data_IF_528721493004
#
_entry.id   IF_528721493004
#
_cell.length_a   1.000
_cell.length_b   1.000
_cell.length_c   1.000
_cell.angle_alpha   90.00
_cell.angle_beta   90.00
_cell.angle_gamma   90.00
#
_symmetry.space_group_name_H-M   'P 1'
#
loop_
_entity.id
_entity.type
_entity.pdbx_description
1 polymer ?
#
# COMPACT_ATOMS: atom_id res chain seq x y z
N UNK A 1 -5.44 -23.18 -1.69
CA UNK A 1 -5.34 -23.63 -0.38
C UNK A 1 -3.64 -23.68 -0.86
N UNK A 2 -3.23 -23.08 0.62
CA UNK A 2 -1.19 -22.73 0.14
C UNK A 2 -0.66 -21.58 1.07
N UNK A 3 0.61 -21.62 1.37
CA UNK A 3 0.65 -20.96 2.65
C UNK A 3 1.32 -19.60 1.80
N UNK A 4 0.93 -18.32 2.46
CA UNK A 4 1.15 -17.03 2.16
C UNK A 4 2.24 -16.53 1.99
N UNK A 5 3.21 -17.06 2.58
CA UNK A 5 4.92 -16.66 3.06
C UNK A 5 5.24 -17.16 1.52
N UNK A 6 4.77 -18.12 1.17
CA UNK A 6 5.41 -18.45 -0.50
C UNK A 6 5.33 -18.01 -1.39
N UNK A 7 6.05 -17.33 -2.19
CA UNK A 7 5.94 -16.46 -3.57
C UNK A 7 5.12 -17.48 -4.77
N UNK A 8 5.54 -18.67 -4.28
CA UNK A 8 5.31 -19.38 -5.65
C UNK A 8 3.05 -20.12 -5.52
N UNK A 9 2.87 -19.77 -4.07
CA UNK A 9 1.48 -19.89 -3.97
C UNK A 9 0.67 -18.51 -4.25
N UNK A 10 0.98 -17.24 -4.17
CA UNK A 10 0.40 -16.09 -3.89
C UNK A 10 0.67 -15.67 -5.27
N UNK A 11 1.78 -16.30 -6.69
CA UNK A 11 1.99 -16.13 -7.85
C UNK A 11 0.84 -16.57 -8.86
N UNK A 12 -0.06 -17.52 -8.22
CA UNK A 12 -1.06 -18.07 -9.01
C UNK A 12 -2.31 -17.40 -8.57
N UNK A 13 -2.41 -15.94 -7.46
CA UNK A 13 -3.82 -15.47 -7.44
C UNK A 13 -3.79 -14.00 -8.64
N UNK A 14 -4.90 -13.52 -9.01
CA UNK A 14 -4.58 -12.56 -10.18
C UNK A 14 -4.89 -11.46 -9.22
N UNK A 15 -3.49 -11.02 -8.41
CA UNK A 15 -3.14 -9.91 -7.00
C UNK A 15 -3.50 -8.74 -7.60
N UNK A 16 -3.37 -8.55 -9.37
CA UNK A 16 -3.53 -7.30 -9.66
C UNK A 16 -5.22 -6.94 -9.81
N UNK A 17 -6.01 -7.49 -9.84
CA UNK A 17 -7.46 -7.73 -10.30
C UNK A 17 -7.92 -7.19 -9.38
N UNK A 18 -7.48 -7.84 -7.69
CA UNK A 18 -8.27 -7.12 -6.65
C UNK A 18 -8.41 -5.68 -6.19
N UNK A 19 -9.34 -4.49 -6.12
CA UNK A 19 -9.32 -3.54 -4.98
C UNK A 19 -8.84 -3.46 -3.92
N UNK A 20 -8.83 -4.27 -3.22
CA UNK A 20 -8.64 -5.00 -1.43
C UNK A 20 -7.88 -5.82 -1.40
N UNK A 21 -7.02 -6.12 -0.61
CA UNK A 21 -6.63 -7.23 0.18
C UNK A 21 -6.02 -6.99 1.45
N UNK A 22 -6.43 -8.05 1.98
CA UNK A 22 -6.32 -7.90 3.57
C UNK A 22 -5.17 -9.38 4.25
N UNK A 23 -4.20 -8.69 4.87
CA UNK A 23 -3.67 -10.24 5.14
C UNK A 23 -3.50 -9.97 6.88
N UNK A 24 -4.41 -11.02 7.37
CA UNK A 24 -4.76 -11.47 8.49
C UNK A 24 -3.73 -12.78 9.10
N UNK A 25 -3.67 -12.25 10.49
CA UNK A 25 -2.82 -13.20 11.11
C UNK A 25 -3.34 -14.33 11.82
N UNK A 26 -2.52 -15.74 11.52
CA UNK A 26 -3.43 -16.81 11.73
C UNK A 26 -3.69 -17.49 13.34
N UNK A 27 -4.67 -17.23 13.53
CA UNK A 27 -4.64 -17.91 14.65
C UNK A 27 -3.75 -18.43 16.06
N UNK A 28 -3.21 -19.85 14.93
CA UNK A 28 -2.73 -20.71 16.00
C UNK A 28 -1.01 -19.85 15.97
N UNK A 29 -1.05 -18.91 15.63
CA UNK A 29 0.54 -17.94 15.94
C UNK A 29 -0.17 -16.70 16.82
N UNK A 30 -1.05 -16.30 17.30
CA UNK A 30 -1.46 -15.24 18.26
C UNK A 30 -0.43 -15.21 19.46
N UNK A 31 0.16 -16.73 20.16
CA UNK A 31 1.20 -16.82 20.60
C UNK A 31 2.33 -16.43 20.61
N UNK A 32 2.68 -16.41 19.74
CA UNK A 32 4.28 -15.63 18.82
C UNK A 32 4.14 -14.33 18.39
N UNK A 33 3.34 -13.29 18.92
CA UNK A 33 3.04 -11.95 18.44
C UNK A 33 4.52 -11.62 17.11
N UNK A 34 5.62 -12.03 17.27
CA UNK A 34 6.63 -11.52 16.62
C UNK A 34 6.86 -12.34 15.44
N UNK A 35 6.47 -13.40 15.71
CA UNK A 35 6.88 -14.09 14.47
C UNK A 35 5.32 -14.35 13.84
N UNK A 36 3.80 -13.87 14.03
CA UNK A 36 3.05 -13.56 13.45
C UNK A 36 3.00 -12.25 12.59
N UNK A 37 3.60 -11.44 13.30
CA UNK A 37 3.99 -9.80 12.54
C UNK A 37 5.00 -10.03 11.43
N UNK A 38 5.93 -11.02 11.78
CA UNK A 38 7.00 -11.21 10.49
C UNK A 38 6.52 -11.99 9.11
N UNK A 39 5.65 -12.98 10.07
CA UNK A 39 4.83 -13.74 8.39
C UNK A 39 3.71 -12.34 7.26
N UNK A 40 2.93 -11.72 8.25
CA UNK A 40 1.70 -10.92 7.99
C UNK A 40 3.04 -9.71 6.91
N UNK A 41 4.26 -9.21 7.54
CA UNK A 41 5.26 -8.44 6.74
C UNK A 41 5.60 -9.64 5.65
N UNK A 42 6.38 -10.47 5.25
CA UNK A 42 6.58 -11.68 4.18
C UNK A 42 5.33 -11.74 3.46
N UNK A 43 4.30 -11.59 3.51
CA UNK A 43 2.96 -11.76 2.55
C UNK A 43 2.57 -10.48 2.16
N UNK A 44 3.02 -9.04 2.71
CA UNK A 44 2.72 -7.97 2.52
C UNK A 44 3.47 -7.77 1.28
N UNK A 45 4.86 -7.84 1.73
CA UNK A 45 6.40 -7.53 0.69
C UNK A 45 6.03 -8.26 -0.68
N UNK A 46 5.55 -9.80 -0.47
CA UNK A 46 5.59 -10.40 -1.50
C UNK A 46 4.65 -10.05 -2.46
N UNK A 47 3.03 -10.02 -1.89
CA UNK A 47 2.22 -9.21 -2.65
C UNK A 47 2.55 -8.25 -3.70
N UNK A 48 2.96 -7.34 -2.81
CA UNK A 48 3.45 -5.98 -3.61
C UNK A 48 4.83 -6.27 -4.54
N UNK A 49 5.35 -7.02 -4.38
CA UNK A 49 6.44 -7.19 -5.43
C UNK A 49 6.21 -7.90 -6.78
N UNK A 50 4.84 -8.86 -6.24
CA UNK A 50 4.03 -9.28 -7.49
C UNK A 50 3.50 -8.86 -8.38
N UNK A 51 2.77 -7.86 -7.47
CA UNK A 51 2.20 -6.70 -8.48
C UNK A 51 2.72 -5.74 -9.51
N UNK A 52 4.18 -5.40 -8.57
CA UNK A 52 5.17 -4.49 -9.02
C UNK A 52 5.44 -5.75 -10.28
N UNK A 53 6.05 -6.96 -10.34
CA UNK A 53 6.67 -7.52 -11.65
C UNK A 53 5.11 -7.31 -12.91
N UNK A 54 4.14 -7.77 -12.40
CA UNK A 54 2.93 -7.88 -13.63
C UNK A 54 2.56 -6.49 -14.03
N UNK A 55 2.83 -5.25 -13.10
CA UNK A 55 2.80 -4.11 -14.10
C UNK A 55 3.97 -3.42 -15.14
N UNK A 56 5.13 -4.58 -14.75
CA UNK A 56 6.44 -4.54 -15.95
C UNK A 56 6.36 -5.47 -17.26
N UNK A 57 5.16 -6.16 -16.88
CA UNK A 57 5.29 -7.47 -18.15
C UNK A 57 3.74 -6.75 -18.88
N UNK A 58 2.78 -5.75 -18.14
CA UNK A 58 1.84 -4.99 -19.21
C UNK A 58 2.15 -3.79 -19.68
N UNK A 59 3.69 -3.36 -18.93
CA UNK A 59 4.15 -2.00 -19.67
C UNK A 59 4.68 -2.90 -21.17
N UNK A 60 5.72 -3.91 -21.09
CA UNK A 60 6.21 -4.86 -22.21
C UNK A 60 5.71 -4.73 -23.02
N UNK A 61 4.12 -5.09 -22.93
CA UNK A 61 3.42 -5.64 -24.06
C UNK A 61 2.49 -4.21 -24.41
N UNK A 62 2.42 -3.41 -23.96
CA UNK A 62 1.88 -2.26 -24.24
C UNK A 62 2.50 -0.67 -24.91
N UNK A 63 4.16 -1.50 -24.83
CA UNK A 63 5.00 -0.91 -25.73
C UNK A 63 5.74 -1.98 -27.01
N UNK A 64 4.65 -1.94 -27.80
CA UNK A 64 5.41 -2.80 -29.09
C UNK A 64 6.51 -1.41 -29.51
N UNK A 65 7.65 -2.34 -29.92
CA UNK A 65 8.81 -1.42 -30.09
C UNK A 65 8.18 -0.23 -31.75
N UNK A 66 7.84 0.97 -30.97
CA UNK A 66 8.25 1.79 -31.93
C UNK A 66 9.59 1.86 -32.46
N UNK A 67 9.55 0.69 -33.75
CA UNK A 67 10.80 1.35 -34.87
C UNK A 67 10.88 2.42 -35.64
N UNK A 68 11.33 3.16 -34.84
CA UNK A 68 11.35 4.62 -35.07
C UNK A 68 12.37 4.08 -36.46
N UNK A 69 11.88 4.13 -37.47
CA UNK A 69 12.39 4.10 -39.27
C UNK A 69 12.90 5.35 -39.38
N UNK A 70 13.69 5.80 -39.06
CA UNK A 70 14.84 7.10 -39.33
C UNK A 70 15.55 6.32 -40.92
N UNK A 71 15.22 5.82 -41.74
CA UNK A 71 15.41 5.70 -42.94
C UNK A 71 15.78 7.23 -44.08
N UNK A 72 16.47 8.07 -43.51
CA UNK A 72 17.03 9.13 -44.93
C UNK A 72 16.58 8.49 -46.04
N UNK A 73 15.82 8.61 -47.10
CA UNK A 73 15.94 8.93 -48.64
C UNK A 73 16.90 9.15 -48.70
N UNK A 74 18.24 8.43 -49.10
CA UNK A 74 19.01 8.40 -50.27
C UNK A 74 19.22 7.42 -51.15
N UNK A 75 18.30 7.14 -52.00
CA UNK A 75 18.63 6.89 -53.60
C UNK A 75 20.18 6.19 -53.78
N UNK A 76 20.61 5.01 -53.67
CA UNK A 76 20.52 4.11 -54.45
C UNK A 76 20.79 2.21 -53.97
N UNK A 77 20.07 1.62 -54.59
CA UNK A 77 20.16 0.45 -55.58
C UNK A 77 21.52 -0.52 -55.43
N UNK A 78 21.21 -1.46 -55.98
CA UNK A 78 20.14 -2.70 -54.55
C UNK A 78 21.51 -4.32 -54.94
N UNK A 79 20.56 -5.01 -53.38
CA UNK A 79 20.35 -6.37 -53.66
C UNK A 79 21.74 -7.25 -53.38
N UNK A 80 21.39 -8.23 -52.60
CA UNK A 80 22.02 -9.15 -51.03
C UNK A 80 22.64 -10.77 -52.55
N UNK A 81 22.23 -11.48 -51.47
CA UNK A 81 22.77 -12.16 -49.78
C UNK A 81 24.16 -12.97 -49.60
N UNK A 82 23.37 -13.24 -48.23
CA UNK A 82 23.52 -14.40 -47.17
C UNK A 82 25.08 -14.99 -46.11
N UNK A 83 24.65 -14.62 -45.53
CA UNK A 83 25.47 -15.63 -44.77
C UNK A 83 24.86 -15.40 -42.58
N UNK A 84 24.28 -16.61 -42.21
CA UNK A 84 23.82 -16.72 -40.97
C UNK A 84 24.84 -16.59 -39.87
N UNK A 85 24.96 -15.76 -38.95
CA UNK A 85 25.53 -16.14 -37.67
C UNK A 85 24.21 -16.00 -36.63
N UNK A 86 24.28 -17.41 -35.90
CA UNK A 86 23.29 -17.74 -34.35
C UNK A 86 24.52 -16.56 -33.18
N UNK A 87 23.74 -16.30 -32.64
CA UNK A 87 24.03 -15.80 -31.62
C UNK A 87 24.22 -16.90 -29.81
N UNK A 88 25.61 -16.47 -29.24
CA UNK A 88 25.67 -17.44 -28.18
C UNK A 88 25.67 -17.01 -26.94
N UNK A 89 25.14 -17.30 -25.93
CA UNK A 89 25.29 -17.25 -24.68
C UNK A 89 26.08 -16.46 -24.06
N UNK A 90 26.91 -15.49 -24.14
CA UNK A 90 27.78 -14.89 -23.30
C UNK A 90 27.83 -13.31 -23.53
N UNK A 91 26.69 -12.64 -22.26
CA UNK A 91 27.00 -11.37 -22.15
C UNK A 91 25.87 -11.39 -20.83
N UNK A 92 26.42 -11.99 -19.88
CA UNK A 92 26.40 -11.93 -18.05
C UNK A 92 27.17 -11.18 -17.70
N UNK A 93 27.02 -9.85 -17.94
CA UNK A 93 27.95 -8.75 -17.02
C UNK A 93 28.50 -9.57 -15.62
N UNK A 94 29.61 -8.64 -15.59
CA UNK A 94 30.69 -9.29 -14.00
C UNK A 94 29.67 -8.94 -12.77
N UNK A 95 29.18 -9.61 -11.72
CA UNK A 95 28.37 -9.11 -10.81
C UNK A 95 29.05 -8.03 -9.66
N UNK A 96 28.28 -6.66 -10.02
CA UNK A 96 28.58 -5.64 -8.95
C UNK A 96 29.44 -5.98 -7.78
N UNK A 97 30.18 -5.16 -6.64
CA UNK A 97 30.29 -5.37 -5.86
C UNK A 97 29.65 -5.12 -4.64
N UNK A 98 28.56 -5.15 -4.55
CA UNK A 98 27.32 -5.55 -3.49
C UNK A 98 26.94 -7.01 -3.77
N UNK A 99 26.78 -7.48 -5.24
CA UNK A 99 26.36 -8.77 -5.53
C UNK A 99 26.82 -9.70 -4.96
N UNK A 100 28.38 -9.53 -4.72
CA UNK A 100 29.25 -10.26 -4.29
C UNK A 100 28.98 -10.04 -2.67
N UNK A 101 28.93 -9.22 -2.35
CA UNK A 101 28.55 -8.80 -1.01
C UNK A 101 27.40 -9.81 -0.20
N UNK A 102 26.60 -9.96 -1.04
CA UNK A 102 25.14 -10.67 -0.91
C UNK A 102 25.53 -12.14 -0.83
N UNK A 103 26.08 -12.46 -2.01
CA UNK A 103 26.45 -14.32 -2.59
C UNK A 103 26.99 -14.80 -1.39
N UNK A 104 28.61 -13.78 -0.81
CA UNK A 104 29.23 -14.35 0.00
C UNK A 104 28.63 -14.19 1.63
N UNK A 105 27.43 -13.39 2.05
CA UNK A 105 26.70 -13.80 2.79
C UNK A 105 25.46 -14.93 3.01
N UNK A 106 25.05 -15.24 1.39
CA UNK A 106 24.06 -16.31 1.05
C UNK A 106 24.69 -17.93 1.26
N UNK A 107 26.48 -17.63 1.61
CA UNK A 107 27.10 -19.00 1.48
C UNK A 107 27.26 -19.51 3.28
N UNK A 108 26.99 -18.59 4.23
CA UNK A 108 27.85 -19.08 5.59
C UNK A 108 25.82 -19.87 6.51
N UNK A 109 26.39 -20.72 6.47
CA UNK A 109 25.39 -22.44 7.12
C UNK A 109 24.81 -21.37 8.68
N UNK A 110 23.75 -21.30 9.07
CA UNK A 110 22.76 -20.53 9.72
C UNK A 110 23.17 -21.29 11.13
N UNK A 111 23.95 -22.33 11.19
CA UNK A 111 23.67 -23.22 12.10
C UNK A 111 24.86 -22.82 13.05
N UNK A 112 25.54 -22.22 12.96
CA UNK A 112 27.01 -22.06 13.65
C UNK A 112 27.22 -20.86 14.63
N UNK A 113 26.23 -19.88 14.78
CA UNK A 113 26.35 -19.16 16.03
C UNK A 113 25.12 -18.28 16.63
N UNK A 114 24.34 -18.83 17.14
CA UNK A 114 23.74 -18.25 18.07
C UNK A 114 23.91 -17.60 19.34
N UNK A 115 23.60 -16.39 19.02
CA UNK A 115 23.72 -15.24 20.35
C UNK A 115 24.64 -14.34 19.97
N UNK A 116 24.40 -13.13 19.30
CA UNK A 116 24.87 -11.75 20.02
C UNK A 116 24.20 -10.96 19.16
N UNK A 117 24.05 -9.60 19.90
CA UNK A 117 22.93 -7.90 20.01
C UNK A 117 23.69 -7.37 18.45
N UNK A 118 24.83 -8.01 18.07
CA UNK A 118 25.28 -7.49 16.86
C UNK A 118 24.50 -7.64 15.76
N UNK A 119 23.65 -8.82 15.21
CA UNK A 119 23.04 -8.70 13.97
C UNK A 119 21.75 -7.50 13.27
N UNK A 120 21.22 -7.40 14.86
CA UNK A 120 20.19 -6.32 14.42
C UNK A 120 20.43 -5.12 14.02
N UNK A 121 21.84 -5.08 14.49
CA UNK A 121 22.55 -3.76 14.32
C UNK A 121 22.81 -3.41 13.12
N UNK A 122 23.71 -4.38 12.36
CA UNK A 122 24.09 -4.85 11.21
C UNK A 122 23.31 -4.67 10.59
N UNK A 123 22.06 -5.50 10.73
CA UNK A 123 21.22 -4.93 9.94
C UNK A 123 20.66 -4.01 9.20
N UNK A 124 19.91 -3.25 10.26
CA UNK A 124 19.78 -1.40 10.50
C UNK A 124 21.02 -0.71 9.47
N UNK A 125 22.17 -1.00 9.78
CA UNK A 125 23.17 -0.20 8.70
C UNK A 125 23.28 -0.38 7.74
N UNK A 126 22.64 -1.72 6.87
CA UNK A 126 22.49 -2.07 5.53
C UNK A 126 21.32 -1.47 5.13
N UNK A 127 20.55 -1.28 5.88
CA UNK A 127 19.06 -1.20 5.55
C UNK A 127 18.84 0.77 5.32
N UNK A 128 20.25 1.29 6.74
CA UNK A 128 20.09 2.66 6.19
C UNK A 128 21.49 3.05 5.25
N UNK A 129 21.92 2.00 4.89
CA UNK A 129 22.92 2.70 3.82
C UNK A 129 22.46 2.28 2.61
N UNK A 130 21.40 1.56 2.58
CA UNK A 130 20.37 1.63 1.08
C UNK A 130 19.97 2.74 0.87
N UNK A 131 19.05 3.33 1.77
CA UNK A 131 18.79 4.28 2.04
C UNK A 131 19.19 5.84 1.78
N UNK A 132 20.60 5.89 1.82
CA UNK A 132 21.59 7.46 2.41
C UNK A 132 22.24 7.25 0.82
N UNK A 133 22.42 6.28 0.20
CA UNK A 133 22.87 5.30 -1.25
C UNK A 133 22.29 6.33 -2.40
N UNK A 134 22.13 7.67 -2.59
CA UNK A 134 21.10 8.02 -4.03
C UNK A 134 21.56 7.55 -4.91
N UNK A 135 21.32 6.23 -5.79
CA UNK A 135 21.93 5.43 -6.76
C UNK A 135 20.52 5.78 -7.66
N UNK A 136 20.71 6.33 -8.87
CA UNK A 136 20.02 7.08 -9.81
C UNK A 136 19.48 5.93 -10.75
N UNK A 137 18.59 4.72 -9.61
CA UNK A 137 17.82 4.09 -10.15
C UNK A 137 16.57 3.93 -9.58
N UNK A 138 15.42 4.22 -10.24
CA UNK A 138 13.96 4.48 -9.33
C UNK A 138 13.84 3.39 -8.48
N UNK A 139 14.18 4.12 -7.68
CA UNK A 139 14.45 3.11 -6.15
C UNK A 139 12.81 1.86 -5.90
N UNK A 140 13.11 0.75 -5.85
CA UNK A 140 12.61 -0.07 -5.77
C UNK A 140 10.74 0.34 -4.50
N UNK A 141 11.14 1.10 -3.63
CA UNK A 141 10.41 1.70 -2.95
C UNK A 141 9.12 2.36 -3.92
N UNK A 142 10.11 3.41 -4.59
CA UNK A 142 8.94 4.22 -5.57
C UNK A 142 7.79 3.38 -6.35
N UNK A 143 8.55 2.45 -6.95
CA UNK A 143 7.85 2.05 -7.34
C UNK A 143 6.32 0.84 -6.36
N UNK A 144 6.82 0.38 -5.20
CA UNK A 144 5.87 -0.55 -4.70
C UNK A 144 4.82 1.16 -4.33
N UNK A 145 5.25 1.70 -4.09
CA UNK A 145 4.45 3.33 -3.50
C UNK A 145 3.32 3.52 -5.13
N UNK A 146 3.83 3.43 -6.19
CA UNK A 146 3.14 3.61 -7.48
C UNK A 146 2.07 2.36 -7.32
N UNK A 147 2.34 1.40 -6.92
CA UNK A 147 1.61 -0.32 -6.97
C UNK A 147 0.33 0.20 -6.11
N UNK A 148 0.89 0.25 -4.92
CA UNK A 148 -0.09 0.98 -3.89
C UNK A 148 -0.92 1.99 -3.85
N UNK A 149 -1.18 2.70 -4.97
CA UNK A 149 -2.40 3.55 -5.75
C UNK A 149 -3.27 3.06 -6.18
N UNK A 150 -3.37 1.48 -6.76
CA UNK A 150 -4.29 0.78 -7.62
C UNK A 150 -5.16 -0.32 -6.75
N UNK A 151 -4.26 -0.78 -5.48
CA UNK A 151 -5.16 -1.46 -5.01
C UNK A 151 -4.75 -1.07 -3.18
N UNK A 152 -5.68 -1.47 -2.33
CA UNK A 152 -5.43 -1.38 -0.94
C UNK A 152 -4.96 -2.89 -0.46
N UNK A 153 -4.23 -2.89 0.27
CA UNK A 153 -2.93 -3.63 1.16
C UNK A 153 -3.34 -3.41 2.63
N UNK A 154 -3.80 -4.46 3.69
CA UNK A 154 -3.84 -4.18 4.68
C UNK A 154 -3.71 -5.17 5.29
N UNK A 155 -2.32 -5.04 6.96
CA UNK A 155 -2.08 -6.42 6.89
C UNK A 155 -2.37 -5.37 8.68
N UNK A 156 -2.76 -6.68 8.77
CA UNK A 156 -3.12 -6.98 10.78
C UNK A 156 -1.42 -6.89 11.11
N UNK A 157 -1.17 -6.05 11.99
CA UNK A 157 0.06 -6.22 13.07
C UNK A 157 -0.53 -6.08 14.56
N UNK A 158 0.32 -6.99 15.51
CA UNK A 158 -0.04 -7.17 17.22
C UNK A 158 1.00 -6.54 17.86
N UNK A 159 2.17 -6.21 17.22
CA UNK A 159 3.21 -5.59 18.19
C UNK A 159 3.12 -4.04 17.72
N UNK A 160 3.22 -3.23 18.66
CA UNK A 160 3.35 -1.75 18.42
C UNK A 160 5.01 -1.60 17.54
N UNK A 161 5.84 -2.46 18.25
CA UNK A 161 6.73 -2.10 18.11
C UNK A 161 7.33 -2.49 16.12
N UNK A 162 6.38 -2.70 15.36
CA UNK A 162 6.33 -3.18 14.26
C UNK A 162 5.88 -2.05 13.38
N UNK A 163 5.05 -1.55 13.90
CA UNK A 163 4.48 -0.30 13.37
C UNK A 163 5.51 0.91 12.92
N UNK A 164 6.35 0.59 13.24
CA UNK A 164 7.62 1.93 12.69
C UNK A 164 7.99 1.06 11.58
N UNK A 165 8.48 -0.07 11.27
CA UNK A 165 8.85 -0.47 10.12
C UNK A 165 7.52 -0.24 8.53
N UNK A 166 6.31 -0.14 8.58
CA UNK A 166 5.15 -0.20 8.11
C UNK A 166 5.34 1.62 7.49
N UNK A 167 5.66 2.31 8.61
CA UNK A 167 5.16 3.58 8.26
C UNK A 167 6.05 4.12 8.10
N UNK A 168 7.58 3.84 7.61
CA UNK A 168 8.41 4.21 7.00
C UNK A 168 8.64 3.92 5.38
N UNK A 169 7.91 2.87 5.25
CA UNK A 169 8.25 2.16 3.82
C UNK A 169 7.05 2.82 3.01
N UNK A 170 5.74 2.85 3.48
CA UNK A 170 4.41 3.70 2.92
C UNK A 170 3.96 2.83 1.99
N UNK A 171 4.59 1.31 1.95
CA UNK A 171 4.32 0.36 0.78
C UNK A 171 2.42 -0.14 0.91
N UNK A 172 1.97 0.14 1.89
CA UNK A 172 0.50 -0.30 3.00
C UNK A 172 0.36 0.59 3.36
N UNK A 173 -1.13 0.03 4.11
CA UNK A 173 -1.92 0.24 5.36
C UNK A 173 -1.94 -0.72 6.39
N UNK A 174 -1.87 -0.35 7.76
CA UNK A 174 -2.31 -1.75 8.89
C UNK A 174 -3.10 -1.24 9.72
N UNK A 175 -3.50 -2.60 10.19
CA UNK A 175 -4.49 -2.62 11.10
C UNK A 175 -3.95 -3.00 12.91
N UNK A 176 -3.72 -2.62 13.97
CA UNK A 176 -4.11 -3.16 14.89
C UNK A 176 -5.02 -3.37 16.11
N UNK A 177 -5.24 -4.53 15.32
CA UNK A 177 -6.69 -5.46 15.93
C UNK A 177 -6.62 -5.07 17.77
N UNK A 178 -5.71 -5.30 18.37
CA UNK A 178 -5.20 -5.45 20.02
C UNK A 178 -5.67 -3.90 20.16
N UNK A 179 -5.21 -3.03 19.65
CA UNK A 179 -5.13 -1.40 20.01
C UNK A 179 -6.76 -1.12 19.70
N UNK A 180 -7.61 -1.35 18.60
CA UNK A 180 -8.85 -1.06 18.70
C UNK A 180 -9.82 -1.48 19.86
N UNK A 181 -9.52 -2.73 19.34
CA UNK A 181 -10.30 -3.42 20.57
C UNK A 181 -10.29 -2.78 22.06
N UNK A 182 -8.62 -2.34 22.55
CA UNK A 182 -8.65 -1.94 24.19
C UNK A 182 -9.38 -0.57 23.75
N UNK A 183 -9.31 0.72 23.04
CA UNK A 183 -9.82 1.28 22.86
C UNK A 183 -11.29 1.51 23.03
N UNK A 184 -12.48 0.38 22.26
CA UNK A 184 -13.71 -0.13 22.28
C UNK A 184 -14.11 -0.66 23.50
N UNK A 185 -13.25 -1.23 24.00
CA UNK A 185 -13.65 -1.34 25.57
C UNK A 185 -13.61 -0.24 26.93
N UNK A 186 -11.82 0.60 26.65
CA UNK A 186 -12.19 1.61 27.31
C UNK A 186 -13.12 2.53 27.55
N UNK A 187 -13.57 2.74 25.91
CA UNK A 187 -14.92 3.67 25.57
C UNK A 187 -16.07 3.02 26.33
N UNK A 188 -16.33 1.97 26.39
CA UNK A 188 -17.80 1.18 27.08
C UNK A 188 -17.18 1.57 28.45
N UNK A 189 -15.62 0.94 29.02
CA UNK A 189 -16.07 1.23 30.29
C UNK A 189 -16.14 2.59 30.95
N UNK A 190 -16.00 3.56 30.51
CA UNK A 190 -16.11 5.18 30.43
C UNK A 190 -17.76 5.51 30.28
N UNK A 191 -18.17 4.47 29.38
CA UNK A 191 -19.78 4.94 29.13
C UNK A 191 -20.52 3.83 28.58
N UNK A 192 -21.36 2.93 29.84
CA UNK A 192 -22.04 1.77 28.87
C UNK A 192 -22.96 1.88 27.80
N UNK A 193 -23.54 3.27 27.77
CA UNK A 193 -24.15 3.21 26.41
C UNK A 193 -23.62 3.60 25.29
N UNK A 194 -22.33 4.19 24.92
CA UNK A 194 -21.21 3.74 23.82
C UNK A 194 -21.60 2.53 23.11
N UNK A 195 -21.58 1.66 24.09
CA UNK A 195 -21.72 0.37 23.83
C UNK A 195 -22.89 -0.19 22.43
N UNK A 196 -23.88 0.57 22.91
CA UNK A 196 -24.81 0.12 21.36
C UNK A 196 -24.84 0.81 20.51
N UNK A 197 -23.71 2.04 20.34
CA UNK A 197 -23.63 3.18 19.13
C UNK A 197 -22.36 2.32 18.46
N UNK A 198 -21.19 1.79 19.07
CA UNK A 198 -20.48 0.73 18.96
C UNK A 198 -20.78 -0.88 18.16
N UNK A 199 -22.07 -0.98 18.47
CA UNK A 199 -22.86 -2.24 18.09
C UNK A 199 -23.45 -2.41 16.83
N UNK A 200 -24.19 -0.62 16.70
CA UNK A 200 -24.87 0.01 15.64
C UNK A 200 -23.43 -0.07 14.34
N UNK A 201 -22.09 0.48 14.93
CA UNK A 201 -21.49 1.08 14.05
C UNK A 201 -20.66 -0.05 13.15
N UNK A 202 -20.87 -1.40 13.82
CA UNK A 202 -20.22 -2.61 13.21
C UNK A 202 -20.85 -3.83 12.83
N UNK A 203 -22.45 -3.85 12.87
CA UNK A 203 -23.15 -4.29 12.24
C UNK A 203 -22.88 -4.12 10.78
N UNK A 204 -23.77 -5.07 9.78
CA UNK A 204 -23.52 -5.07 8.30
C UNK A 204 -25.09 -4.56 7.66
N UNK A 205 -25.79 -3.51 9.08
CA UNK A 205 -27.14 -3.16 8.39
C UNK A 205 -27.62 -2.20 9.62
N UNK A 206 -27.91 -0.71 9.11
CA UNK A 206 -28.15 -0.16 9.78
C UNK A 206 -27.46 1.86 9.23
N UNK A 207 -26.81 2.10 9.82
CA UNK A 207 -26.35 3.19 9.54
C UNK A 207 -24.63 2.83 9.64
N UNK A 208 -24.60 3.07 8.42
CA UNK A 208 -22.85 3.17 7.76
C UNK A 208 -22.31 4.58 7.79
N UNK A 209 -20.67 4.15 7.86
CA UNK A 209 -19.71 5.24 7.26
C UNK A 209 -19.80 5.42 5.85
N UNK A 210 -19.70 6.52 5.44
CA UNK A 210 -19.37 6.59 4.01
C UNK A 210 -18.48 8.13 4.28
N UNK A 211 -17.57 8.39 2.85
CA UNK A 211 -16.99 9.08 2.41
C UNK A 211 -17.38 8.90 0.86
N UNK A 212 -18.17 10.26 0.52
CA UNK A 212 -18.93 11.02 -0.78
C UNK A 212 -18.28 11.88 -0.87
N UNK A 213 -18.56 12.73 -2.56
CA UNK A 213 -17.65 13.92 -3.20
C UNK A 213 -18.87 15.02 -2.12
N UNK A 214 -18.09 16.01 -1.94
CA UNK A 214 -19.10 16.88 -1.45
C UNK A 214 -20.11 17.73 -2.87
N UNK A 215 -19.61 17.57 -3.77
CA UNK A 215 -20.94 17.76 -5.08
C UNK A 215 -21.77 17.06 -4.83
N UNK A 216 -22.10 15.58 -3.75
CA UNK A 216 -23.41 15.23 -4.10
C UNK A 216 -24.65 16.06 -2.88
N UNK A 217 -23.66 17.35 -2.17
CA UNK A 217 -24.45 18.10 -1.51
C UNK A 217 -24.54 19.28 -1.97
N UNK A 218 -23.26 20.10 -2.30
CA UNK A 218 -23.06 21.65 -2.64
C UNK A 218 -23.13 21.56 -3.88
N UNK A 219 -23.53 22.59 -5.03
CA UNK A 219 -23.22 23.03 -6.01
C UNK A 219 -21.84 23.22 -5.90
N UNK A 220 -20.60 23.18 -6.77
CA UNK A 220 -19.33 23.88 -7.18
C UNK A 220 -19.10 24.26 -7.54
N UNK A 221 -18.07 25.67 -7.65
CA UNK A 221 -17.33 25.67 -6.47
C UNK A 221 -18.18 26.50 -5.41
N UNK A 222 -18.17 26.64 -4.22
CA UNK A 222 -19.05 26.88 -3.55
C UNK A 222 -18.41 27.35 -2.04
N UNK A 223 -18.59 29.13 -1.73
CA UNK A 223 -17.91 28.99 -0.31
C UNK A 223 -19.36 28.65 0.69
N UNK A 224 -19.05 27.89 1.75
CA UNK A 224 -19.92 27.32 2.57
C UNK A 224 -19.16 27.22 4.08
N UNK A 225 -20.34 27.16 4.91
CA UNK A 225 -19.27 27.05 6.33
C UNK A 225 -20.24 25.46 6.60
N UNK A 226 -19.55 24.63 7.69
CA UNK A 226 -19.91 23.06 7.68
C UNK A 226 -21.01 23.39 8.31
N UNK A 227 -21.78 24.28 8.72
CA UNK A 227 -23.49 23.91 9.22
C UNK A 227 -24.06 23.77 7.74
N UNK A 228 -23.77 24.62 6.97
CA UNK A 228 -24.88 24.56 5.33
C UNK A 228 -24.37 23.48 5.23
N UNK A 229 -23.44 22.57 4.67
CA UNK A 229 -23.14 21.59 4.57
C UNK A 229 -23.60 20.21 5.36
N UNK A 230 -23.71 20.27 7.03
CA UNK A 230 -24.63 19.56 7.98
C UNK A 230 -26.21 19.14 7.51
N UNK A 231 -26.39 20.69 7.10
CA UNK A 231 -28.03 21.38 6.90
C UNK A 231 -28.19 20.23 5.43
N UNK A 232 -27.64 20.79 4.64
CA UNK A 232 -27.65 19.73 2.58
C UNK A 232 -27.38 18.25 3.12
N UNK A 233 -26.88 17.76 3.82
CA UNK A 233 -26.54 16.53 3.90
C UNK A 233 -27.92 15.85 4.98
N UNK A 234 -28.31 16.84 5.88
CA UNK A 234 -29.77 16.24 6.60
C UNK A 234 -30.92 16.35 5.99
N UNK A 235 -30.77 17.38 4.98
CA UNK A 235 -31.94 17.17 3.85
C UNK A 235 -32.20 15.98 2.88
N UNK A 236 -30.90 15.38 2.99
CA UNK A 236 -30.72 13.85 2.11
C UNK A 236 -31.15 12.78 3.00
N UNK A 237 -31.42 12.69 4.44
CA UNK A 237 -31.26 11.74 5.59
C UNK A 237 -29.93 11.27 6.12
N UNK A 238 -29.26 12.30 5.74
CA UNK A 238 -27.93 11.76 5.97
C UNK A 238 -26.97 12.63 7.21
N UNK A 239 -25.96 12.13 8.29
CA UNK A 239 -25.19 13.03 8.97
C UNK A 239 -23.69 13.15 8.53
N UNK A 240 -23.90 14.83 8.47
CA UNK A 240 -21.96 14.99 7.71
C UNK A 240 -21.15 15.01 9.56
N UNK A 241 -20.78 13.97 9.61
CA UNK A 241 -19.74 14.18 10.52
C UNK A 241 -18.33 14.86 10.71
N UNK A 242 -17.74 14.91 9.41
CA UNK A 242 -16.94 15.84 9.23
C UNK A 242 -16.17 15.83 7.69
N UNK A 243 -15.07 16.28 7.08
CA UNK A 243 -14.51 16.14 5.77
C UNK A 243 -12.98 16.14 5.85
N UNK A 244 -12.66 15.71 4.36
CA UNK A 244 -11.47 15.70 3.91
C UNK A 244 -10.98 16.61 3.14
N UNK A 245 -10.00 17.27 2.97
CA UNK A 245 -9.40 18.39 1.98
C UNK A 245 -8.59 17.32 0.79
N UNK A 246 -9.11 17.53 -0.04
CA UNK A 246 -8.06 17.30 -0.88
C UNK A 246 -6.27 16.71 -0.97
N UNK A 247 -6.17 15.51 -0.96
CA UNK A 247 -4.35 15.45 -0.40
C UNK A 247 -4.87 15.23 1.09
N UNK A 248 -5.48 16.03 2.02
CA UNK A 248 -5.71 15.71 3.59
C UNK A 248 -5.88 14.37 4.22
N UNK A 249 -5.63 14.37 5.87
CA UNK A 249 -6.30 13.84 6.32
C UNK A 249 -7.98 14.01 6.69
N UNK A 250 -8.68 13.09 7.09
CA UNK A 250 -9.94 13.22 7.23
C UNK A 250 -10.55 14.34 8.47
N UNK A 251 -11.21 15.20 8.82
CA UNK A 251 -10.87 15.88 10.02
C UNK A 251 -12.54 15.58 10.28
N UNK A 252 -13.10 15.01 11.14
CA UNK A 252 -13.93 14.37 11.89
C UNK A 252 -14.53 15.07 13.22
N UNK A 253 -15.27 15.96 13.30
CA UNK A 253 -16.12 17.00 14.12
C UNK A 253 -15.00 18.78 14.13
N UNK A 254 -15.22 18.96 12.80
CA UNK A 254 -14.29 20.07 12.11
C UNK A 254 -14.79 21.16 13.57
N UNK A 255 -13.44 21.89 13.94
CA UNK A 255 -13.61 23.34 14.64
C UNK A 255 -13.91 24.39 13.64
N UNK A 256 -14.53 25.43 14.52
CA UNK A 256 -15.11 26.58 13.80
C UNK A 256 -15.94 26.34 12.76
N UNK A 257 -17.31 25.39 12.88
CA UNK A 257 -18.41 25.35 11.90
C UNK A 257 -19.26 26.58 11.75
N UNK A 258 -18.80 27.66 11.48
CA UNK A 258 -19.74 28.61 11.13
C UNK A 258 -19.07 29.80 10.12
N UNK A 259 -17.20 29.06 10.39
CA UNK A 259 -16.34 29.98 9.20
C UNK A 259 -16.95 29.07 7.75
N UNK A 260 -16.99 30.47 6.66
CA UNK A 260 -16.81 29.92 5.67
C UNK A 260 -15.98 29.08 4.99
N UNK A 261 -15.59 28.49 4.20
CA UNK A 261 -14.46 27.79 3.65
C UNK A 261 -15.44 27.07 2.42
N UNK A 262 -14.00 27.40 1.33
CA UNK A 262 -14.19 27.54 -0.03
C UNK A 262 -14.13 25.39 -0.49
N UNK A 263 -15.43 24.93 -0.96
CA UNK A 263 -15.04 24.01 -1.13
C UNK A 263 -15.02 23.34 -2.46
N UNK A 264 -14.13 22.19 -2.99
CA UNK A 264 -13.85 22.14 -4.24
C UNK A 264 -14.15 20.52 -4.57
N UNK A 265 -14.22 20.31 -5.71
CA UNK A 265 -14.65 18.99 -6.18
C UNK A 265 -13.64 17.28 -5.94
N UNK A 266 -12.63 17.76 -5.34
CA UNK A 266 -11.48 16.53 -4.53
C UNK A 266 -12.06 16.44 -3.13
N UNK A 267 -12.52 17.38 -2.75
CA UNK A 267 -13.13 17.77 -1.16
C UNK A 267 -14.67 16.05 -0.75
N UNK A 268 -14.15 15.62 0.12
CA UNK A 268 -14.60 14.37 0.60
C UNK A 268 -15.49 14.67 2.04
N UNK A 269 -16.70 14.28 1.70
CA UNK A 269 -17.69 14.60 3.46
C UNK A 269 -17.49 12.94 3.64
N UNK A 270 -17.44 12.78 5.17
CA UNK A 270 -17.34 12.18 6.15
C UNK A 270 -18.53 12.28 6.91
N UNK A 271 -19.62 10.82 6.43
CA UNK A 271 -21.19 11.16 6.50
C UNK A 271 -21.23 9.54 7.19
N UNK A 272 -22.33 9.91 8.30
CA UNK A 272 -23.24 8.60 8.62
C UNK A 272 -24.76 8.45 8.09
N UNK A 273 -25.04 6.99 7.31
CA UNK A 273 -26.31 7.14 6.31
C UNK A 273 -26.27 5.50 6.60
N UNK A 274 -28.16 5.14 6.43
CA UNK A 274 -28.23 4.22 5.75
C UNK A 274 -28.19 3.99 4.07
N UNK A 275 -27.95 2.51 4.11
CA UNK A 275 -27.66 2.12 2.52
C UNK A 275 -28.45 2.68 1.19
#
# INVERSE_FOLDING_TARGET
>A
QGKTDMRKHLATLPLASFSSILVLTEEAMEEDVVTADSRSLTTLLLIRELQCLALEDTAKIASPAVHTIYEDENEACPVTPKTERRMTLSSLGTPTECERMLLKASERDPRKNPRSPDALHRSKSLYQTMLESGVKDETWISRMREVSKKSVLICEILDSRTKGLINATRISDYIMSNELVSRALAMVAEDAEVSQVLSELFTAVGNELYIRPVSQFLRLPSSACFYDVMLAAQQQGQLALGYRCAGGLPILNPPQKDVPRVWDENDMLVILSED
#
